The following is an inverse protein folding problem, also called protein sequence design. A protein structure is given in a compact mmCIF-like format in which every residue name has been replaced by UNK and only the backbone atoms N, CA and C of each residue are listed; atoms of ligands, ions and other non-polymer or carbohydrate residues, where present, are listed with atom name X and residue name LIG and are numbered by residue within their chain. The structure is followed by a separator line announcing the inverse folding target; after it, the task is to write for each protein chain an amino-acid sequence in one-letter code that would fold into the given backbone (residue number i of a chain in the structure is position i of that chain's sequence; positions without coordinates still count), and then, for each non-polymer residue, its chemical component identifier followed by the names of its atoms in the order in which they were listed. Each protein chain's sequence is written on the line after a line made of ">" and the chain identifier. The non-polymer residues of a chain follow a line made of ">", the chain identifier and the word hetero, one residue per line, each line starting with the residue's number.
data_IF_311696555795
#
_entry.id   IF_311696555795
#
_cell.length_a   1.000
_cell.length_b   1.000
_cell.length_c   1.000
_cell.angle_alpha   90.00
_cell.angle_beta   90.00
_cell.angle_gamma   90.00
#
_symmetry.space_group_name_H-M   'P 1'
#
loop_
_entity.id
_entity.type
_entity.pdbx_description
1 polymer ?
#
# COMPACT_ATOMS: atom_id res chain seq x y z
N UNK A 1 25.67 -30.03 17.84
CA UNK A 1 25.73 -30.50 16.84
C UNK A 1 24.35 -31.58 16.57
N UNK A 2 23.57 -30.86 16.60
CA UNK A 2 21.91 -31.69 16.05
C UNK A 2 21.20 -31.42 15.33
N UNK A 3 21.37 -32.67 14.24
CA UNK A 3 20.34 -32.58 13.33
C UNK A 3 18.61 -32.80 13.39
N UNK A 4 18.36 -31.63 13.27
CA UNK A 4 17.01 -31.99 13.29
C UNK A 4 16.50 -31.88 11.95
N UNK A 5 15.82 -32.93 11.97
CA UNK A 5 15.14 -33.77 10.27
C UNK A 5 13.31 -33.38 10.46
N UNK A 6 12.93 -32.46 9.90
CA UNK A 6 11.72 -32.49 9.35
C UNK A 6 11.39 -33.14 8.27
N UNK A 7 9.63 -34.23 8.62
CA UNK A 7 9.25 -34.44 7.54
C UNK A 7 8.57 -34.10 6.54
N UNK A 8 8.66 -33.89 5.22
CA UNK A 8 7.56 -33.32 4.45
C UNK A 8 6.43 -33.98 4.27
N UNK A 9 5.39 -33.45 4.03
CA UNK A 9 4.06 -33.97 4.01
C UNK A 9 3.94 -33.79 2.15
N UNK A 10 3.45 -35.33 1.49
CA UNK A 10 2.97 -35.57 0.10
C UNK A 10 1.68 -34.99 0.45
N UNK A 11 1.95 -33.97 -0.91
CA UNK A 11 -0.08 -33.38 -1.27
C UNK A 11 0.05 -34.05 -2.33
N UNK A 12 -1.52 -35.03 -2.29
CA UNK A 12 -2.23 -36.04 -3.20
C UNK A 12 -2.52 -34.42 -4.35
N UNK A 13 -2.42 -35.01 -5.42
CA UNK A 13 -3.19 -33.98 -6.57
C UNK A 13 -4.96 -34.70 -6.57
N UNK A 14 -5.59 -34.18 -6.38
CA UNK A 14 -7.38 -33.90 -7.49
C UNK A 14 -7.25 -33.42 -8.60
N UNK A 15 -7.61 -34.21 -9.87
CA UNK A 15 -8.16 -33.64 -10.87
C UNK A 15 -9.95 -33.70 -10.09
N UNK A 16 -10.12 -32.86 -11.14
CA UNK A 16 -11.88 -32.83 -11.54
C UNK A 16 -11.88 -31.76 -12.35
N UNK A 17 -12.30 -32.37 -13.30
CA UNK A 17 -12.93 -32.47 -14.70
C UNK A 17 -14.36 -31.87 -15.01
N UNK A 18 -15.17 -30.96 -15.37
CA UNK A 18 -16.23 -30.50 -16.70
C UNK A 18 -17.21 -30.52 -15.84
N UNK A 19 -17.65 -28.93 -16.74
CA UNK A 19 -18.86 -28.52 -16.93
C UNK A 19 -18.96 -27.29 -18.15
N UNK A 20 -18.83 -28.20 -19.45
CA UNK A 20 -19.54 -26.99 -20.12
C UNK A 20 -21.25 -27.10 -20.28
N UNK A 21 -22.10 -26.23 -19.85
CA UNK A 21 -23.00 -25.75 -20.58
C UNK A 21 -23.37 -24.41 -21.80
N UNK A 22 -23.73 -25.05 -22.57
CA UNK A 22 -24.72 -24.11 -23.77
C UNK A 22 -25.93 -23.79 -23.55
N UNK A 23 -25.84 -22.75 -22.84
CA UNK A 23 -27.72 -21.91 -23.11
C UNK A 23 -28.00 -21.39 -24.72
N UNK A 24 -28.43 -22.09 -25.29
CA UNK A 24 -29.29 -21.72 -26.75
C UNK A 24 -30.56 -20.62 -26.67
N UNK A 25 -29.92 -18.95 -27.11
CA UNK A 25 -30.92 -18.08 -27.19
C UNK A 25 -32.28 -18.88 -28.23
N UNK A 26 -33.18 -18.05 -27.49
CA UNK A 26 -34.72 -18.25 -28.45
C UNK A 26 -35.16 -16.90 -28.48
N UNK A 27 -35.44 -15.94 -30.14
CA UNK A 27 -35.58 -15.09 -30.45
C UNK A 27 -37.31 -14.59 -29.69
N UNK A 28 -37.26 -13.84 -29.03
CA UNK A 28 -38.90 -13.53 -28.77
C UNK A 28 -39.22 -11.92 -29.93
N UNK A 29 -40.15 -12.51 -30.51
CA UNK A 29 -41.05 -11.70 -30.87
C UNK A 29 -41.28 -10.14 -30.20
N UNK A 30 -41.46 -8.87 -30.73
CA UNK A 30 -41.95 -7.71 -29.95
C UNK A 30 -42.85 -7.43 -30.63
N UNK A 31 -43.50 -6.96 -29.48
CA UNK A 31 -45.36 -5.99 -29.93
C UNK A 31 -45.09 -4.79 -29.97
N UNK A 32 -45.26 -3.94 -30.88
CA UNK A 32 -45.40 -2.20 -31.40
C UNK A 32 -46.36 -2.27 -30.27
N UNK A 33 -45.90 -1.22 -29.78
CA UNK A 33 -46.51 -0.74 -28.39
C UNK A 33 -46.45 0.85 -29.17
N UNK A 34 -48.11 1.26 -29.15
CA UNK A 34 -48.33 2.54 -29.66
C UNK A 34 -47.81 3.84 -28.40
N UNK A 35 -47.07 4.41 -28.66
CA UNK A 35 -46.72 5.90 -28.17
C UNK A 35 -47.45 7.16 -27.41
N UNK A 36 -48.04 7.20 -26.61
CA UNK A 36 -48.80 7.75 -25.80
C UNK A 36 -47.88 8.98 -25.40
N UNK A 37 -47.44 10.22 -26.20
CA UNK A 37 -46.76 10.97 -25.55
C UNK A 37 -47.29 11.75 -24.30
N UNK A 38 -46.51 10.99 -23.10
CA UNK A 38 -46.85 12.15 -21.67
C UNK A 38 -45.93 12.82 -21.52
N UNK A 39 -46.12 14.44 -21.49
CA UNK A 39 -45.30 15.48 -20.83
C UNK A 39 -45.01 15.00 -19.54
N UNK A 40 -44.00 14.48 -19.57
CA UNK A 40 -43.24 14.65 -18.42
C UNK A 40 -42.75 16.06 -18.10
N UNK A 41 -43.32 16.91 -16.85
CA UNK A 41 -42.77 18.22 -16.61
C UNK A 41 -41.02 18.12 -15.72
N UNK A 42 -40.35 18.43 -15.86
CA UNK A 42 -39.12 18.05 -15.35
C UNK A 42 -39.18 18.61 -13.91
N UNK A 43 -39.66 17.63 -13.02
CA UNK A 43 -39.04 17.63 -11.88
C UNK A 43 -37.49 18.30 -10.93
N UNK A 44 -37.39 19.55 -11.20
CA UNK A 44 -35.82 19.64 -10.98
C UNK A 44 -35.95 18.48 -9.33
N UNK A 45 -34.19 18.41 -9.61
CA UNK A 45 -33.54 17.18 -9.09
C UNK A 45 -32.72 18.26 -8.32
N UNK A 46 -33.15 18.07 -6.97
CA UNK A 46 -32.39 18.82 -5.77
C UNK A 46 -30.32 18.46 -6.18
N UNK A 47 -30.09 19.62 -6.25
CA UNK A 47 -28.37 19.84 -6.66
C UNK A 47 -27.84 19.33 -5.27
N UNK A 48 -27.54 18.43 -5.06
CA UNK A 48 -26.35 18.18 -3.94
C UNK A 48 -25.63 19.08 -3.06
N UNK A 49 -25.73 19.74 -2.51
CA UNK A 49 -25.01 20.68 -1.71
C UNK A 49 -23.62 19.88 -1.72
N UNK A 50 -22.31 20.24 -2.04
CA UNK A 50 -20.57 19.73 -1.79
C UNK A 50 -20.49 20.08 -0.44
N UNK A 51 -20.98 18.18 0.34
CA UNK A 51 -20.27 17.96 1.44
C UNK A 51 -19.12 18.99 1.73
N UNK A 52 -18.26 19.37 2.54
CA UNK A 52 -17.22 20.08 2.83
C UNK A 52 -16.36 18.63 3.21
N UNK A 53 -15.38 18.81 2.48
CA UNK A 53 -14.50 18.15 2.37
C UNK A 53 -13.50 18.19 3.86
N UNK A 54 -13.26 16.93 4.79
CA UNK A 54 -12.26 17.40 5.91
C UNK A 54 -11.42 17.81 6.26
N UNK A 55 -11.07 19.33 6.51
CA UNK A 55 -10.51 20.07 6.83
C UNK A 55 -9.24 18.98 8.13
N UNK A 56 -7.75 18.77 7.46
CA UNK A 56 -7.00 18.11 8.16
C UNK A 56 -6.06 19.10 9.10
N UNK A 57 -5.65 18.74 10.52
CA UNK A 57 -5.29 20.15 11.03
C UNK A 57 -3.68 20.17 10.79
N UNK A 58 -3.04 21.20 10.93
CA UNK A 58 -1.18 21.43 10.98
C UNK A 58 -0.71 20.63 11.29
N UNK A 59 -1.00 19.38 12.52
CA UNK A 59 -0.31 17.85 12.77
C UNK A 59 -0.55 16.71 12.16
N UNK A 60 -1.88 16.77 11.75
CA UNK A 60 -1.86 15.55 10.54
C UNK A 60 -1.45 16.20 9.20
N UNK A 61 -1.14 16.97 8.62
CA UNK A 61 -0.66 17.21 7.45
C UNK A 61 0.64 17.33 7.75
N UNK A 62 1.49 17.70 8.52
CA UNK A 62 3.02 17.76 8.71
C UNK A 62 2.97 15.88 9.13
N UNK A 63 1.93 15.18 9.84
CA UNK A 63 2.59 13.98 9.73
C UNK A 63 2.85 12.74 8.39
N UNK A 64 1.22 13.31 7.74
CA UNK A 64 1.15 12.85 6.36
C UNK A 64 2.47 12.99 5.64
N UNK A 65 3.00 14.40 5.07
CA UNK A 65 4.11 14.74 4.54
C UNK A 65 5.55 14.14 5.01
N UNK A 66 5.41 13.40 6.00
CA UNK A 66 6.34 12.70 6.68
C UNK A 66 6.35 11.31 5.72
N UNK A 67 5.23 10.82 6.37
CA UNK A 67 4.98 9.39 6.26
C UNK A 67 5.12 9.23 4.46
N UNK A 68 4.55 10.01 3.82
CA UNK A 68 4.66 10.05 2.33
C UNK A 68 5.99 10.07 1.58
N UNK A 69 6.91 11.22 2.69
CA UNK A 69 8.74 11.80 2.12
C UNK A 69 9.76 9.69 3.14
N UNK A 70 8.79 9.40 3.84
CA UNK A 70 9.45 8.30 3.89
C UNK A 70 9.26 7.10 3.04
N UNK A 71 8.08 6.96 2.60
CA UNK A 71 7.60 6.05 1.74
C UNK A 71 8.61 5.99 0.04
N UNK A 72 8.27 7.39 -0.31
CA UNK A 72 9.61 7.79 -1.78
C UNK A 72 10.95 7.21 -1.23
N UNK A 73 11.12 7.47 0.08
CA UNK A 73 12.95 7.28 0.05
C UNK A 73 13.26 6.03 0.20
N UNK A 74 12.07 5.04 0.56
CA UNK A 74 12.17 3.54 0.50
C UNK A 74 11.70 2.81 -0.75
N UNK A 75 11.22 3.46 -1.32
CA UNK A 75 10.72 3.09 -3.01
C UNK A 75 11.84 3.40 -3.77
N UNK A 76 12.52 5.00 -3.76
CA UNK A 76 14.14 5.21 -4.54
C UNK A 76 15.43 4.06 -3.90
N UNK A 77 15.47 3.90 -2.50
CA UNK A 77 16.38 2.76 -2.23
C UNK A 77 16.26 1.04 -2.90
N UNK A 78 14.56 0.71 -2.91
CA UNK A 78 14.40 -0.04 -3.77
C UNK A 78 14.18 -0.27 -4.84
N UNK A 79 14.20 0.49 -5.68
CA UNK A 79 14.41 1.11 -7.51
C UNK A 79 15.79 0.45 -7.68
N UNK A 80 16.81 0.97 -6.58
CA UNK A 80 18.67 0.42 -6.81
C UNK A 80 19.03 0.55 -5.59
N UNK A 81 18.75 -0.82 -4.70
CA UNK A 81 19.55 -1.05 -3.28
C UNK A 81 21.01 -0.71 -3.92
N UNK A 82 21.53 -1.20 -5.06
CA UNK A 82 23.07 -1.03 -5.46
C UNK A 82 23.55 0.34 -5.11
N UNK A 83 22.95 1.69 -5.23
CA UNK A 83 23.22 2.93 -5.44
C UNK A 83 23.59 3.79 -3.89
N UNK A 84 22.70 2.08 -2.53
CA UNK A 84 22.49 3.05 -1.13
C UNK A 84 23.00 1.98 -0.35
N UNK A 85 24.35 2.63 -0.02
CA UNK A 85 25.18 1.84 0.92
C UNK A 85 24.72 2.38 2.44
N UNK A 86 25.11 1.49 3.72
CA UNK A 86 24.73 1.41 4.80
C UNK A 86 24.06 3.54 5.17
N UNK A 87 25.34 4.08 4.78
CA UNK A 87 25.81 5.90 5.28
C UNK A 87 24.56 5.88 4.50
N UNK A 88 24.79 6.19 2.94
CA UNK A 88 23.79 6.65 2.48
C UNK A 88 22.05 6.56 2.60
N UNK A 89 22.11 5.52 3.20
CA UNK A 89 20.22 5.14 3.77
C UNK A 89 20.66 5.61 5.57
N UNK A 90 20.76 6.22 6.10
CA UNK A 90 21.30 6.24 7.20
C UNK A 90 20.45 7.93 6.96
N UNK A 91 21.79 8.53 6.00
CA UNK A 91 21.40 10.10 5.73
C UNK A 91 20.03 10.37 5.24
N UNK A 92 19.64 9.56 4.52
CA UNK A 92 18.16 9.63 3.71
C UNK A 92 17.16 9.49 4.74
N UNK A 93 17.26 8.47 5.62
CA UNK A 93 16.04 8.68 6.42
C UNK A 93 15.94 8.86 7.43
N UNK A 94 17.29 9.44 8.05
CA UNK A 94 17.31 9.89 9.74
C UNK A 94 16.49 11.22 9.59
N UNK A 95 16.08 12.41 8.92
CA UNK A 95 14.78 13.12 9.12
C UNK A 95 14.07 12.24 9.08
N UNK A 96 13.73 11.37 8.65
CA UNK A 96 12.20 11.12 8.58
C UNK A 96 11.91 9.66 9.28
N UNK A 97 12.56 9.25 9.79
CA UNK A 97 12.40 7.77 10.77
C UNK A 97 13.19 7.85 12.16
N UNK A 98 13.05 7.13 13.14
CA UNK A 98 13.50 7.23 14.46
C UNK A 98 14.51 6.05 14.17
N UNK A 99 16.05 5.71 14.97
CA UNK A 99 16.81 5.13 14.32
C UNK A 99 16.89 3.20 14.43
N UNK A 100 15.52 2.62 15.58
CA UNK A 100 14.90 1.13 15.19
C UNK A 100 14.86 1.46 13.89
N UNK A 101 13.51 2.11 13.24
CA UNK A 101 12.93 2.25 12.11
C UNK A 101 14.23 2.13 10.79
N UNK A 102 15.48 2.88 10.43
CA UNK A 102 16.31 2.54 10.04
C UNK A 102 17.27 1.61 10.24
N UNK A 103 17.47 0.63 11.39
CA UNK A 103 18.20 -0.25 11.14
C UNK A 103 17.21 -1.24 10.43
N UNK A 104 15.66 -1.13 10.36
CA UNK A 104 14.97 -2.19 9.98
C UNK A 104 15.15 -2.23 8.64
N UNK A 105 14.86 -0.86 7.92
CA UNK A 105 15.45 -1.24 6.76
C UNK A 105 16.38 -1.92 6.23
N UNK A 106 17.72 -1.06 6.79
CA UNK A 106 19.08 -1.47 6.49
C UNK A 106 19.38 -2.99 6.29
N UNK A 107 18.81 -3.96 7.55
CA UNK A 107 18.74 -5.51 7.24
C UNK A 107 17.66 -5.98 5.94
N UNK A 108 16.59 -4.68 6.02
CA UNK A 108 15.69 -5.58 4.62
C UNK A 108 16.40 -5.50 3.34
N UNK A 109 17.16 -3.85 2.76
CA UNK A 109 17.85 -3.90 1.87
C UNK A 109 18.82 -4.73 1.83
N UNK A 110 20.25 -4.90 3.07
CA UNK A 110 21.14 -5.81 2.47
C UNK A 110 20.81 -7.20 1.80
N UNK A 111 19.78 -7.81 2.29
CA UNK A 111 19.18 -9.23 1.25
C UNK A 111 19.20 -8.38 0.21
N UNK A 112 18.37 -7.58 -0.42
CA UNK A 112 17.82 -6.96 -1.79
C UNK A 112 19.37 -6.80 -2.62
N UNK A 113 20.26 -6.04 -1.73
CA UNK A 113 21.18 -5.94 -2.67
C UNK A 113 22.05 -6.64 -2.99
N UNK A 114 22.06 -7.50 -1.90
CA UNK A 114 23.28 -8.91 -2.03
C UNK A 114 22.69 -9.85 -2.87
N UNK A 115 21.50 -10.10 -3.58
CA UNK A 115 20.96 -10.76 -3.85
C UNK A 115 20.68 -10.17 -5.52
N UNK A 116 20.60 -8.68 -5.67
CA UNK A 116 21.25 -8.08 -6.76
C UNK A 116 19.56 -7.48 -7.34
N UNK A 117 18.65 -7.60 -6.27
CA UNK A 117 17.25 -7.43 -6.61
C UNK A 117 17.01 -6.09 -6.68
N UNK A 118 15.48 -5.37 -7.24
CA UNK A 118 15.63 -4.35 -7.40
C UNK A 118 13.90 -4.41 -7.63
N UNK A 119 13.13 -3.20 -7.48
CA UNK A 119 11.73 -2.59 -8.00
C UNK A 119 11.82 -1.70 -9.13
N UNK A 120 11.25 -2.63 -10.25
CA UNK A 120 10.46 -2.03 -11.70
C UNK A 120 9.30 -1.65 -11.57
N UNK A 121 8.92 -0.64 -12.00
CA UNK A 121 7.41 -0.40 -12.25
C UNK A 121 6.80 1.00 -11.01
N UNK A 122 5.50 1.39 -11.09
CA UNK A 122 5.30 1.98 -9.80
C UNK A 122 4.22 1.57 -8.91
N UNK A 123 4.31 2.32 -7.92
CA UNK A 123 2.44 2.08 -6.94
C UNK A 123 2.15 3.09 -6.99
N UNK A 124 0.85 3.07 -6.79
CA UNK A 124 -0.08 4.36 -6.66
C UNK A 124 -0.81 4.25 -5.25
N UNK A 125 -0.28 5.79 -4.52
CA UNK A 125 -1.28 5.82 -3.54
C UNK A 125 -2.52 6.33 -3.86
N UNK A 126 -3.68 5.09 -3.25
CA UNK A 126 -5.23 5.18 -3.23
C UNK A 126 -6.11 6.25 -2.09
N UNK A 127 -5.57 6.10 -0.91
CA UNK A 127 -6.06 6.58 -0.13
C UNK A 127 -4.85 7.01 1.14
N UNK A 128 -5.32 8.13 1.95
CA UNK A 128 -4.29 8.69 2.69
C UNK A 128 -5.15 9.18 3.70
N UNK A 129 -4.96 8.85 4.59
CA UNK A 129 -5.86 9.21 6.49
C UNK A 129 -5.19 9.03 7.34
N UNK A 130 -4.62 10.33 8.13
CA UNK A 130 -4.18 11.06 9.09
C UNK A 130 -5.34 11.02 9.96
N UNK A 131 -5.07 10.12 10.77
CA UNK A 131 -5.44 9.94 12.19
C UNK A 131 -5.68 11.48 12.75
N UNK A 132 -6.76 11.47 14.26
CA UNK A 132 -6.41 12.84 14.97
C UNK A 132 -5.09 13.01 16.16
N UNK A 133 -4.50 13.43 16.29
CA UNK A 133 -3.37 14.43 17.14
C UNK A 133 -3.86 13.54 18.65
N UNK A 134 -2.78 12.96 19.11
CA UNK A 134 -2.99 12.54 20.26
C UNK A 134 -1.38 12.71 21.21
N UNK A 135 -1.77 14.12 22.16
CA UNK A 135 -0.56 14.34 22.92
C UNK A 135 -0.43 13.14 24.37
N UNK A 136 1.23 12.72 24.16
CA UNK A 136 0.93 12.17 25.33
C UNK A 136 1.82 12.66 26.44
N UNK A 137 1.67 11.99 27.62
CA UNK A 137 2.05 12.34 29.39
C UNK A 137 3.85 13.18 29.04
N UNK A 138 4.84 12.39 28.17
CA UNK A 138 6.06 13.35 28.16
C UNK A 138 6.22 14.33 27.33
N UNK A 139 4.72 15.14 26.67
CA UNK A 139 5.20 15.81 25.71
C UNK A 139 5.05 15.69 24.29
N UNK A 140 5.05 14.57 23.87
CA UNK A 140 5.41 13.60 22.79
C UNK A 140 3.30 13.93 21.81
N UNK A 141 3.54 14.32 20.98
CA UNK A 141 2.61 14.29 19.79
C UNK A 141 2.53 13.25 19.41
N UNK A 142 1.56 12.08 19.00
CA UNK A 142 1.58 10.95 18.28
C UNK A 142 0.15 11.70 17.16
N UNK A 143 0.92 10.91 15.88
CA UNK A 143 -0.62 10.75 14.37
C UNK A 143 -0.31 9.68 14.16
N UNK A 144 -1.43 8.33 13.98
CA UNK A 144 -1.55 7.40 13.37
C UNK A 144 -1.61 8.03 11.75
N UNK A 145 -1.17 7.40 11.22
CA UNK A 145 -0.95 7.92 9.29
C UNK A 145 -1.05 6.69 8.74
N UNK A 146 -2.41 6.80 7.96
CA UNK A 146 -2.91 5.16 7.30
C UNK A 146 -2.69 5.50 5.52
N UNK A 147 -1.73 4.95 5.03
CA UNK A 147 -1.94 4.80 3.59
C UNK A 147 -1.94 3.72 2.81
N UNK A 148 -2.75 3.24 2.27
CA UNK A 148 -3.38 2.29 1.04
C UNK A 148 -2.68 2.78 -0.15
N UNK A 149 -1.85 1.78 -1.09
CA UNK A 149 -1.54 1.61 -2.11
C UNK A 149 -1.77 0.50 -3.08
N UNK A 150 -1.77 0.87 -4.30
CA UNK A 150 -1.98 -0.41 -5.43
C UNK A 150 -0.30 -0.59 -5.71
N UNK A 151 -0.16 -1.69 -6.05
CA UNK A 151 1.25 -2.29 -6.00
C UNK A 151 1.17 -3.13 -7.10
N UNK A 152 0.21 -3.47 -7.75
CA UNK A 152 0.19 -4.84 -9.07
C UNK A 152 0.76 -4.03 -10.21
N UNK A 153 1.68 -3.57 -10.42
CA UNK A 153 2.62 -2.79 -11.22
C UNK A 153 3.79 -2.72 -11.12
N UNK A 154 3.89 -3.28 -9.53
CA UNK A 154 5.33 -3.50 -9.27
C UNK A 154 6.08 -4.93 -9.37
N UNK A 155 7.22 -4.87 -9.92
CA UNK A 155 7.62 -6.35 -10.30
C UNK A 155 9.01 -6.14 -9.62
N UNK A 156 8.94 -7.20 -8.48
CA UNK A 156 10.99 -7.36 -8.40
C UNK A 156 11.86 -8.15 -9.35
N UNK A 157 12.28 -7.56 -9.79
CA UNK A 157 13.79 -8.38 -10.61
C UNK A 157 14.68 -8.01 -10.11
N UNK A 158 15.44 -9.31 -10.69
CA UNK A 158 17.09 -9.62 -10.68
C UNK A 158 17.99 -8.70 -10.87
N UNK A 159 19.23 -9.33 -11.45
CA UNK A 159 20.50 -7.86 -11.97
C UNK A 159 20.57 -8.20 -13.26
N UNK A 160 19.66 -9.49 -13.82
CA UNK A 160 19.44 -9.73 -15.57
C UNK A 160 18.34 -9.04 -16.09
N UNK A 161 17.45 -8.47 -15.18
CA UNK A 161 16.19 -7.80 -15.56
C UNK A 161 15.07 -9.31 -14.95
N UNK A 162 15.24 -10.50 -14.73
CA UNK A 162 14.52 -10.90 -14.81
C UNK A 162 13.59 -11.89 -13.02
N UNK A 163 12.28 -11.69 -13.57
CA UNK A 163 11.23 -11.35 -12.62
C UNK A 163 11.77 -12.73 -11.49
N UNK A 164 11.76 -12.37 -10.53
CA UNK A 164 12.12 -12.77 -9.02
C UNK A 164 10.64 -13.13 -8.61
N UNK A 165 10.67 -14.53 -8.37
CA UNK A 165 9.23 -15.32 -7.94
C UNK A 165 9.39 -15.85 -6.99
N UNK A 166 10.26 -15.57 -5.92
CA UNK A 166 11.01 -16.16 -4.54
C UNK A 166 9.51 -14.96 -3.92
N UNK A 167 8.47 -16.18 -3.04
CA UNK A 167 7.64 -15.18 -1.94
C UNK A 167 8.10 -14.06 -1.27
N UNK A 168 9.55 -14.21 -0.85
CA UNK A 168 10.23 -13.44 -0.04
C UNK A 168 10.15 -11.96 -0.90
N UNK A 169 10.09 -11.99 -2.26
CA UNK A 169 10.07 -10.89 -2.88
C UNK A 169 9.15 -10.54 -3.70
N UNK A 170 7.78 -10.91 -3.80
CA UNK A 170 6.66 -10.56 -4.01
C UNK A 170 5.85 -9.94 -3.04
N UNK A 171 5.42 -8.94 -3.27
CA UNK A 171 4.46 -8.23 -2.40
C UNK A 171 2.67 -8.31 -2.69
N UNK A 172 1.95 -7.81 -2.08
CA UNK A 172 0.63 -8.10 -2.24
C UNK A 172 -0.04 -7.22 -3.26
N UNK A 173 -1.09 -7.36 -3.90
CA UNK A 173 -1.48 -6.32 -4.91
C UNK A 173 -1.90 -4.94 -4.66
N UNK A 174 -2.50 -5.50 -2.73
CA UNK A 174 -2.81 -3.85 -2.34
C UNK A 174 -2.34 -3.91 -1.09
N UNK A 175 -1.06 -3.06 -0.58
CA UNK A 175 -0.80 -2.73 0.60
C UNK A 175 -1.26 -1.77 1.40
N UNK A 176 -1.94 -2.22 2.53
CA UNK A 176 -2.26 -0.46 4.13
C UNK A 176 -1.27 -0.66 4.83
N UNK A 177 -0.39 0.43 4.50
CA UNK A 177 0.68 0.80 5.64
C UNK A 177 0.30 1.55 6.77
N UNK A 178 0.11 1.41 7.96
CA UNK A 178 -0.04 2.06 9.41
C UNK A 178 1.19 2.33 9.84
N UNK A 179 1.42 3.88 9.89
CA UNK A 179 2.34 4.49 10.95
C UNK A 179 2.08 5.33 11.80
N UNK A 180 2.92 4.71 13.28
CA UNK A 180 2.99 5.52 14.35
C UNK A 180 3.80 6.85 14.25
N UNK A 181 3.53 8.15 13.78
CA UNK A 181 4.28 8.75 13.65
C UNK A 181 4.38 10.08 15.08
N UNK A 182 5.39 10.24 15.52
CA UNK A 182 5.90 10.69 16.68
C UNK A 182 7.03 12.15 16.39
N UNK A 183 6.44 13.43 17.20
CA UNK A 183 6.77 14.44 17.06
C UNK A 183 7.14 14.70 18.60
N UNK A 184 8.41 14.61 19.13
CA UNK A 184 9.23 14.96 20.35
C UNK A 184 8.66 16.27 20.90
N UNK A 185 8.63 16.68 22.37
CA UNK A 185 8.57 17.80 22.39
C UNK A 185 9.54 19.10 21.92
N UNK A 186 10.57 18.68 21.71
CA UNK A 186 11.53 19.20 21.17
C UNK A 186 12.00 19.63 20.16
N UNK A 187 11.32 18.69 19.25
CA UNK A 187 11.41 18.62 17.50
C UNK A 187 10.37 19.27 16.90
N UNK A 188 11.00 19.91 16.28
CA UNK A 188 9.50 20.74 15.00
C UNK A 188 9.26 19.87 13.93
N UNK A 189 9.62 18.40 13.89
CA UNK A 189 9.57 17.22 12.81
C UNK A 189 8.76 16.51 13.20
N UNK A 190 7.70 15.59 12.97
CA UNK A 190 7.15 14.14 12.70
C UNK A 190 8.69 13.17 12.40
N UNK A 191 8.43 11.70 12.97
CA UNK A 191 9.16 11.07 12.30
C UNK A 191 8.44 9.41 12.31
N UNK A 192 8.44 8.87 11.36
CA UNK A 192 8.61 7.51 11.60
C UNK A 192 8.84 6.44 12.99
N UNK A 193 8.18 6.37 13.66
CA UNK A 193 8.17 5.79 14.84
C UNK A 193 8.49 4.03 15.06
N UNK A 194 7.19 3.42 14.22
CA UNK A 194 6.82 2.32 13.74
C UNK A 194 6.14 2.67 12.76
N UNK A 195 6.04 1.42 11.69
CA UNK A 195 5.30 0.73 10.87
C UNK A 195 4.57 -0.30 11.10
N UNK A 196 2.89 -1.06 10.27
CA UNK A 196 2.84 -2.12 10.19
C UNK A 196 2.47 -2.27 9.01
N UNK A 197 2.14 -3.38 8.41
CA UNK A 197 1.50 -3.46 6.88
C UNK A 197 0.99 -4.75 6.50
N UNK A 198 -0.51 -4.06 6.03
CA UNK A 198 -1.31 -5.40 6.27
C UNK A 198 -2.05 -5.60 4.48
N UNK A 199 -1.89 -7.02 3.92
CA UNK A 199 -1.87 -7.13 2.72
C UNK A 199 -3.97 -7.19 2.72
N UNK A 200 -4.40 -5.87 2.04
CA UNK A 200 -5.71 -6.13 1.90
C UNK A 200 -6.45 -6.65 -0.04
N UNK A 201 -7.67 -6.30 -0.31
CA UNK A 201 -8.50 -7.15 -1.18
C UNK A 201 -8.85 -5.76 -2.22
N UNK A 202 -8.41 -4.77 -1.40
CA UNK A 202 -8.35 -3.36 -2.32
C UNK A 202 -8.24 -2.13 -0.97
N UNK A 203 -8.28 -0.86 -1.30
CA UNK A 203 -8.19 0.00 -0.95
C UNK A 203 -9.46 0.70 -0.59
N UNK A 204 -10.34 -0.33 -0.55
CA UNK A 204 -11.72 0.35 -0.82
C UNK A 204 -12.64 1.11 0.60
N UNK A 205 -13.18 2.01 -0.04
CA UNK A 205 -13.95 2.89 1.00
C UNK A 205 -15.00 2.16 2.13
#
# INVERSE_FOLDING_TARGET
>A
MVLNRFPLPAIALALAALGLAACTATPTTTPSATATSVTQTASATPTATPTPSPTIDADQAAALEVAESYEAALAKVRADPAKYDQYKMIDLLKPLAYDDMIQANLNGIRTWRDKGWHEEGSQIILQRDPGQPNSMSNGTTKVSVTICKDQRDLVVVDKNGKKVTAKAAQGPDFLKNTYDMRRSKNSESFKVYEFGGDEVDGCGS
#
